data_IF_157429115481
#
_entry.id   IF_157429115481
#
_cell.length_a   1.000
_cell.length_b   1.000
_cell.length_c   1.000
_cell.angle_alpha   90.00
_cell.angle_beta   90.00
_cell.angle_gamma   90.00
#
_symmetry.space_group_name_H-M   'P 1'
#
loop_
_entity.id
_entity.type
_entity.pdbx_description
1 polymer ?
#
# COMPACT_ATOMS: atom_id res chain seq x y z
N UNK A 1 15.83 70.47 13.79
CA UNK A 1 16.59 69.45 13.07
C UNK A 1 15.14 68.13 13.29
N UNK A 2 14.66 68.15 12.54
CA UNK A 2 13.58 66.96 12.61
C UNK A 2 14.09 65.95 11.67
N UNK A 3 14.39 64.48 12.07
CA UNK A 3 14.42 63.55 11.27
C UNK A 3 13.26 62.88 10.89
N UNK A 4 12.93 62.42 9.53
CA UNK A 4 12.45 61.93 9.19
C UNK A 4 12.61 60.36 8.99
N UNK A 5 12.07 59.12 9.89
CA UNK A 5 12.32 57.83 9.56
C UNK A 5 11.17 57.25 8.65
N UNK A 6 11.25 57.40 7.85
CA UNK A 6 10.68 56.38 6.55
C UNK A 6 10.77 54.85 7.06
N UNK A 7 9.72 54.65 7.70
CA UNK A 7 9.79 52.87 7.64
C UNK A 7 9.61 52.48 5.87
N UNK A 8 10.66 51.84 5.31
CA UNK A 8 10.02 51.07 4.56
C UNK A 8 9.54 49.91 4.59
N UNK A 9 8.15 49.43 4.21
CA UNK A 9 7.36 48.38 4.31
C UNK A 9 8.19 47.34 3.02
N UNK A 10 8.57 46.27 3.24
CA UNK A 10 8.89 45.24 2.48
C UNK A 10 7.89 44.30 2.26
N UNK A 11 7.19 44.72 1.71
CA UNK A 11 6.16 43.43 1.43
C UNK A 11 5.57 43.06 -0.16
N UNK A 12 6.46 42.26 -0.87
CA UNK A 12 6.29 41.78 -1.97
C UNK A 12 5.33 40.39 -1.78
N UNK A 13 3.92 40.65 -2.20
CA UNK A 13 3.17 39.34 -1.91
C UNK A 13 3.94 38.20 -3.00
N UNK A 14 4.57 37.01 -2.48
CA UNK A 14 4.53 36.33 -3.23
C UNK A 14 3.97 35.77 -4.43
N UNK A 15 4.12 36.11 -5.39
CA UNK A 15 3.10 35.47 -6.49
C UNK A 15 2.89 34.39 -6.39
N UNK A 16 1.74 34.16 -6.95
CA UNK A 16 0.73 33.24 -7.04
C UNK A 16 1.47 31.84 -7.63
N UNK A 17 1.59 31.42 -6.69
CA UNK A 17 2.48 29.63 -7.73
C UNK A 17 1.67 29.12 -8.48
N UNK A 18 2.17 29.19 -9.62
CA UNK A 18 1.09 28.78 -10.68
C UNK A 18 1.21 27.21 -10.69
N UNK A 19 0.04 26.69 -10.82
CA UNK A 19 -0.67 25.01 -11.30
C UNK A 19 0.78 24.46 -11.94
N UNK A 20 1.44 24.96 -12.69
CA UNK A 20 2.70 24.25 -13.30
C UNK A 20 3.28 23.90 -12.39
N UNK A 21 4.06 24.91 -11.15
CA UNK A 21 5.46 24.90 -10.52
C UNK A 21 4.92 24.28 -9.04
N UNK A 22 3.72 24.23 -8.88
CA UNK A 22 3.06 23.37 -7.51
C UNK A 22 2.91 21.83 -8.21
N UNK A 23 2.77 21.41 -9.55
CA UNK A 23 2.78 20.38 -10.28
C UNK A 23 4.32 19.62 -10.18
N UNK A 24 5.18 20.30 -10.84
CA UNK A 24 6.37 20.37 -10.38
C UNK A 24 7.29 19.79 -8.90
N UNK A 25 7.20 21.17 -8.28
CA UNK A 25 7.32 20.76 -6.77
C UNK A 25 7.03 19.30 -6.22
N UNK A 26 5.27 18.95 -6.31
CA UNK A 26 4.70 17.71 -6.15
C UNK A 26 5.40 16.34 -6.64
N UNK A 27 5.92 16.53 -8.14
CA UNK A 27 6.84 15.42 -8.78
C UNK A 27 8.16 14.94 -8.12
N UNK A 28 9.23 16.53 -8.27
CA UNK A 28 10.18 16.35 -7.53
C UNK A 28 9.96 15.51 -5.84
N UNK A 29 9.50 15.92 -4.66
CA UNK A 29 9.12 15.44 -3.72
C UNK A 29 8.92 14.04 -4.30
N UNK A 30 7.71 13.46 -4.81
CA UNK A 30 7.58 12.00 -5.17
C UNK A 30 9.05 11.31 -5.29
N UNK A 31 9.76 11.71 -6.15
CA UNK A 31 11.04 10.98 -6.57
C UNK A 31 12.05 11.27 -5.19
N UNK A 32 12.07 11.90 -4.87
CA UNK A 32 12.80 12.25 -3.45
C UNK A 32 12.22 10.95 -2.53
N UNK A 33 11.23 11.05 -2.24
CA UNK A 33 10.47 9.85 -1.47
C UNK A 33 10.99 8.80 -2.09
N UNK A 34 10.69 8.08 -3.13
CA UNK A 34 11.35 7.40 -4.23
C UNK A 34 12.57 6.56 -3.84
N UNK A 35 13.15 7.90 -4.05
CA UNK A 35 15.05 7.69 -3.90
C UNK A 35 15.00 7.19 -2.34
N UNK A 36 14.30 7.95 -1.27
CA UNK A 36 14.91 7.24 -0.41
C UNK A 36 14.30 6.04 -0.11
N UNK A 37 13.17 5.28 -0.60
CA UNK A 37 13.14 4.09 -0.53
C UNK A 37 13.59 2.95 -1.20
N UNK A 38 13.82 3.40 -2.29
CA UNK A 38 15.72 2.62 -2.99
C UNK A 38 16.49 2.41 -1.93
N UNK A 39 16.95 3.12 -1.24
CA UNK A 39 18.10 3.15 -0.19
C UNK A 39 17.45 2.39 0.74
N UNK A 40 16.15 2.09 1.21
CA UNK A 40 15.44 1.20 2.33
C UNK A 40 15.59 -0.16 1.87
N UNK A 41 14.90 -0.41 0.50
CA UNK A 41 15.18 -1.52 -0.40
C UNK A 41 16.51 -2.30 -0.41
N UNK A 42 17.22 -1.28 -0.88
CA UNK A 42 18.98 -1.87 -0.86
C UNK A 42 19.47 -1.91 0.34
N UNK A 43 19.35 -1.73 1.33
CA UNK A 43 19.65 -2.22 2.76
C UNK A 43 19.12 -2.69 3.37
N UNK A 44 17.82 -3.30 3.27
CA UNK A 44 16.95 -4.40 3.70
C UNK A 44 17.90 -5.68 2.89
N UNK A 45 17.67 -5.46 1.84
CA UNK A 45 17.83 -6.82 0.80
C UNK A 45 19.55 -7.27 1.14
N UNK A 46 20.22 -6.02 1.57
CA UNK A 46 21.61 -6.42 2.17
C UNK A 46 21.19 -7.21 3.55
N UNK A 47 20.90 -6.42 4.41
CA UNK A 47 20.46 -7.17 6.20
C UNK A 47 20.24 -8.94 5.64
N UNK A 48 18.66 -8.64 4.92
CA UNK A 48 18.78 -10.20 4.32
C UNK A 48 19.51 -11.06 4.28
N UNK A 49 20.25 -10.46 3.24
CA UNK A 49 21.52 -11.54 2.88
C UNK A 49 22.57 -12.26 3.79
N UNK A 50 22.45 -11.45 4.82
CA UNK A 50 23.18 -12.10 6.43
C UNK A 50 22.07 -12.79 6.85
N UNK A 51 20.81 -13.43 6.68
CA UNK A 51 20.23 -14.85 7.35
C UNK A 51 20.48 -15.32 6.96
N UNK A 52 22.25 -16.33 6.63
CA UNK A 52 21.58 -17.83 6.04
C UNK A 52 21.69 -19.07 6.33
N UNK A 53 21.13 -18.70 8.10
CA UNK A 53 21.03 -20.44 9.25
C UNK A 53 20.49 -19.43 9.87
N UNK A 54 19.83 -20.51 10.95
CA UNK A 54 18.87 -20.02 12.39
C UNK A 54 19.82 -19.35 12.99
N UNK A 55 21.05 -19.57 13.18
CA UNK A 55 22.09 -18.84 14.08
C UNK A 55 21.97 -17.26 13.66
N UNK A 56 21.83 -17.21 12.41
CA UNK A 56 22.41 -15.68 11.71
C UNK A 56 21.04 -15.37 11.27
N UNK A 57 20.15 -16.24 12.01
CA UNK A 57 18.54 -15.31 12.32
C UNK A 57 17.49 -15.58 10.94
N UNK A 58 17.83 -16.52 10.35
CA UNK A 58 16.72 -17.22 9.49
C UNK A 58 15.95 -18.18 9.89
N UNK A 59 14.43 -17.01 9.67
CA UNK A 59 13.05 -17.90 10.08
C UNK A 59 12.93 -16.89 11.42
N UNK A 60 13.61 -15.94 12.13
CA UNK A 60 13.58 -15.02 13.08
C UNK A 60 12.71 -13.80 13.17
N UNK A 61 12.24 -12.99 13.76
CA UNK A 61 10.94 -12.07 13.99
C UNK A 61 11.95 -10.74 13.11
N UNK A 62 13.38 -10.88 13.47
CA UNK A 62 13.99 -9.82 12.53
C UNK A 62 14.02 -9.80 11.23
N UNK A 63 13.84 -11.08 11.06
CA UNK A 63 14.48 -12.02 9.27
C UNK A 63 12.57 -11.42 8.33
N UNK A 64 11.66 -11.85 9.23
CA UNK A 64 10.39 -11.17 9.15
C UNK A 64 9.62 -10.17 8.88
N UNK A 65 10.31 -9.04 9.88
CA UNK A 65 10.11 -7.84 10.01
C UNK A 65 10.51 -7.28 8.45
N UNK A 66 12.15 -7.43 8.17
CA UNK A 66 12.77 -7.07 7.33
C UNK A 66 12.26 -7.62 5.90
N UNK A 67 11.85 -8.57 5.63
CA UNK A 67 11.22 -9.09 4.28
C UNK A 67 9.77 -8.14 4.62
N UNK A 68 8.82 -7.94 5.65
CA UNK A 68 8.02 -7.39 5.57
C UNK A 68 8.29 -5.46 5.07
N UNK A 69 9.13 -5.27 5.61
CA UNK A 69 9.93 -3.54 5.53
C UNK A 69 10.22 -3.74 3.60
N UNK A 70 10.87 -4.87 3.42
CA UNK A 70 10.96 -4.69 1.76
C UNK A 70 10.17 -5.07 1.59
N UNK A 71 8.93 -5.86 1.57
CA UNK A 71 7.55 -5.75 0.79
C UNK A 71 6.78 -4.11 0.26
N UNK A 72 6.79 -3.80 1.52
CA UNK A 72 5.55 -2.34 1.99
C UNK A 72 6.93 -1.32 1.60
N UNK A 73 8.21 -1.18 1.46
CA UNK A 73 8.99 -0.53 0.46
C UNK A 73 8.96 -0.33 -1.20
N UNK A 74 8.80 -2.00 -1.53
CA UNK A 74 8.66 -1.93 -2.94
C UNK A 74 7.79 -1.52 -3.41
N UNK A 75 6.52 -1.42 -3.02
CA UNK A 75 5.37 -1.49 -3.09
C UNK A 75 5.17 0.01 -3.05
N UNK A 76 5.75 1.37 -2.32
CA UNK A 76 5.74 2.20 -2.02
C UNK A 76 6.22 3.09 -2.62
N UNK A 77 7.15 2.47 -3.42
CA UNK A 77 8.32 2.99 -4.18
C UNK A 77 7.54 3.26 -5.49
N UNK A 78 6.91 1.78 -6.00
CA UNK A 78 6.25 1.73 -7.67
C UNK A 78 5.03 2.68 -7.25
N UNK A 79 4.26 2.72 -6.48
CA UNK A 79 3.14 3.69 -5.95
C UNK A 79 3.61 4.98 -6.77
N UNK A 80 4.73 5.33 -5.71
CA UNK A 80 5.28 6.90 -6.26
C UNK A 80 5.82 7.07 -7.78
N UNK A 81 6.52 6.21 -8.68
CA UNK A 81 7.06 6.52 -9.72
C UNK A 81 5.57 6.13 -10.38
N UNK A 82 5.05 5.45 -10.18
CA UNK A 82 3.44 5.51 -11.39
C UNK A 82 3.00 6.68 -11.50
N UNK A 83 2.52 7.25 -10.04
CA UNK A 83 1.75 8.38 -10.13
C UNK A 83 2.93 9.62 -10.40
N UNK A 84 4.37 9.98 -10.46
CA UNK A 84 5.02 10.46 -11.18
C UNK A 84 4.95 10.36 -12.66
N UNK A 85 5.00 9.25 -13.62
CA UNK A 85 4.06 9.02 -14.40
C UNK A 85 3.08 9.28 -14.83
N UNK A 86 1.62 9.08 -14.09
CA UNK A 86 0.56 9.49 -14.49
C UNK A 86 0.61 11.00 -14.37
N UNK A 87 1.51 12.05 -13.56
CA UNK A 87 1.54 13.60 -13.69
C UNK A 87 2.50 14.30 -14.66
N UNK A 88 3.15 13.39 -15.41
CA UNK A 88 3.67 13.77 -16.61
C UNK A 88 2.87 13.50 -17.97
N UNK A 89 2.09 12.11 -17.98
CA UNK A 89 1.35 12.08 -18.89
C UNK A 89 -0.01 13.61 -19.25
N UNK A 90 -0.32 13.62 -17.94
CA UNK A 90 -1.57 14.70 -17.53
C UNK A 90 -1.39 16.28 -18.14
N UNK A 91 0.26 16.17 -18.26
CA UNK A 91 0.61 17.50 -18.58
C UNK A 91 0.73 17.89 -20.41
N UNK A 92 0.79 16.67 -20.95
CA UNK A 92 0.74 15.77 -22.47
C UNK A 92 -0.49 16.79 -23.08
N UNK A 93 -2.06 16.28 -21.89
CA UNK A 93 -3.12 16.36 -22.75
C UNK A 93 -3.98 17.71 -22.09
N UNK A 94 -3.43 18.80 -23.19
CA UNK A 94 -4.54 19.67 -22.83
C UNK A 94 -5.02 19.93 -24.22
N UNK A 95 -6.27 19.31 -23.91
CA UNK A 95 -7.54 19.45 -25.15
C UNK A 95 -9.04 19.60 -24.28
N UNK A 96 -9.11 20.32 -24.04
CA UNK A 96 -10.56 20.46 -25.03
C UNK A 96 -11.65 19.96 -24.06
N UNK A 97 -12.36 20.16 -23.07
CA UNK A 97 -14.04 21.17 -23.60
C UNK A 97 -14.71 21.84 -22.07
N UNK A 98 -14.64 23.13 -22.48
CA UNK A 98 -15.70 23.76 -21.26
C UNK A 98 -17.08 23.27 -21.60
N UNK A 99 -17.86 22.53 -21.02
CA UNK A 99 -19.43 22.30 -21.12
C UNK A 99 -19.58 22.89 -20.20
N UNK A 100 -20.52 23.97 -19.91
CA UNK A 100 -20.94 24.85 -18.85
C UNK A 100 -22.30 24.39 -18.63
N UNK A 101 -22.40 22.94 -18.06
CA UNK A 101 -23.20 22.23 -16.76
C UNK A 101 -22.44 22.21 -15.57
N UNK A 102 -23.15 23.14 -14.43
CA UNK A 102 -22.23 23.01 -13.24
C UNK A 102 -23.04 21.19 -12.62
N UNK A 103 -22.12 20.67 -12.74
CA UNK A 103 -22.44 18.89 -11.83
C UNK A 103 -22.53 19.29 -11.05
N UNK A 104 -23.64 18.73 -9.81
CA UNK A 104 -23.45 18.65 -8.80
C UNK A 104 -22.00 17.85 -8.18
N UNK A 105 -21.12 18.66 -7.59
CA UNK A 105 -19.49 18.41 -7.24
C UNK A 105 -20.30 16.93 -6.54
N UNK A 106 -19.58 15.65 -6.62
CA UNK A 106 -19.74 14.61 -6.11
C UNK A 106 -19.25 15.38 -4.43
N UNK A 107 -20.76 14.60 -3.54
CA UNK A 107 -20.29 14.67 -2.23
C UNK A 107 -18.60 13.61 -1.41
N UNK A 108 -18.14 14.45 -0.72
CA UNK A 108 -16.92 13.94 -0.25
C UNK A 108 -17.20 13.68 1.56
N UNK A 109 -16.60 12.71 1.46
CA UNK A 109 -16.84 11.57 2.55
C UNK A 109 -15.78 11.05 3.63
N UNK A 110 -15.63 10.69 4.45
CA UNK A 110 -14.69 9.78 5.42
C UNK A 110 -14.69 8.80 5.71
N UNK A 111 -13.75 7.61 5.18
CA UNK A 111 -13.99 6.22 5.29
C UNK A 111 -12.87 6.02 6.49
N UNK A 112 -13.09 4.86 7.51
CA UNK A 112 -12.24 4.81 8.27
C UNK A 112 -12.66 2.95 8.47
N UNK A 113 -11.12 2.36 8.58
CA UNK A 113 -10.86 1.16 8.73
C UNK A 113 -10.66 0.45 10.59
N UNK A 114 -11.58 0.06 10.67
CA UNK A 114 -10.96 -0.13 12.39
C UNK A 114 -11.24 -1.98 12.39
N UNK A 115 -10.73 -2.07 13.70
CA UNK A 115 -11.60 -3.74 14.13
C UNK A 115 -10.76 -5.07 12.91
N UNK A 116 -9.51 -5.00 12.45
CA UNK A 116 -8.97 -5.15 11.19
C UNK A 116 -8.71 -6.91 12.06
N UNK A 117 -9.23 -7.93 11.86
CA UNK A 117 -9.22 -9.50 12.30
C UNK A 117 -8.65 -9.91 11.22
N UNK A 118 -8.29 -11.17 11.46
CA UNK A 118 -7.82 -12.40 10.58
C UNK A 118 -7.91 -13.97 11.63
N UNK A 119 -9.27 -14.71 11.14
CA UNK A 119 -9.65 -15.83 11.72
C UNK A 119 -8.72 -16.63 10.89
N UNK A 120 -8.04 -17.49 11.72
CA UNK A 120 -7.21 -18.83 11.41
C UNK A 120 -8.18 -20.30 11.57
N UNK A 121 -7.59 -20.96 10.80
CA UNK A 121 -8.19 -22.40 11.26
C UNK A 121 -7.84 -22.81 12.82
N UNK A 122 -8.67 -23.44 13.16
CA UNK A 122 -8.60 -23.50 14.89
C UNK A 122 -7.59 -24.81 14.79
N UNK A 123 -7.19 -25.85 14.31
CA UNK A 123 -6.23 -26.65 14.33
C UNK A 123 -4.62 -26.20 13.95
N UNK A 124 -4.57 -24.87 12.87
CA UNK A 124 -3.76 -24.54 13.04
C UNK A 124 -3.28 -23.75 14.28
N UNK A 125 -3.91 -23.00 14.61
CA UNK A 125 -3.59 -22.26 16.18
C UNK A 125 -3.35 -23.62 16.96
N UNK A 126 -3.73 -24.43 17.38
CA UNK A 126 -3.31 -25.37 18.52
C UNK A 126 -2.60 -25.97 17.67
N UNK A 127 -1.94 -26.11 16.37
CA UNK A 127 -0.89 -26.88 15.85
C UNK A 127 0.41 -26.11 16.46
N UNK A 128 0.46 -24.77 16.57
CA UNK A 128 1.25 -23.58 16.76
C UNK A 128 1.36 -23.10 17.87
N UNK A 129 0.46 -23.50 18.84
CA UNK A 129 0.59 -23.59 20.67
C UNK A 129 1.70 -24.86 20.95
N UNK A 130 1.38 -26.38 20.33
CA UNK A 130 2.28 -27.30 20.73
C UNK A 130 3.44 -27.22 19.70
N UNK A 131 4.55 -26.31 19.25
CA UNK A 131 5.71 -26.34 18.72
C UNK A 131 6.08 -25.41 19.54
N UNK A 132 7.38 -26.00 19.50
CA UNK A 132 8.50 -25.38 20.21
C UNK A 132 9.07 -24.57 18.93
N UNK A 133 10.07 -23.14 19.79
CA UNK A 133 11.01 -22.47 18.59
C UNK A 133 10.38 -21.43 18.27
N UNK A 134 10.73 -21.27 16.87
CA UNK A 134 10.60 -20.18 15.90
C UNK A 134 8.99 -20.51 15.19
N UNK A 135 8.55 -19.22 15.13
CA UNK A 135 7.06 -19.53 14.60
C UNK A 135 6.91 -19.91 13.41
N UNK A 136 5.90 -20.48 12.92
CA UNK A 136 6.04 -21.31 11.13
C UNK A 136 5.70 -20.20 10.37
N UNK A 137 4.95 -19.24 10.71
CA UNK A 137 4.08 -18.29 10.09
C UNK A 137 4.01 -16.96 10.54
N UNK A 138 4.17 -15.81 9.87
CA UNK A 138 3.80 -14.31 10.25
C UNK A 138 2.65 -13.72 9.39
N UNK A 139 2.08 -13.31 9.70
CA UNK A 139 0.60 -12.48 9.26
C UNK A 139 1.03 -10.99 9.19
N UNK A 140 0.26 -10.63 8.23
CA UNK A 140 -0.09 -9.00 7.88
C UNK A 140 -1.18 -8.93 7.07
N UNK A 141 -1.37 -7.92 7.03
CA UNK A 141 -2.30 -6.92 6.09
C UNK A 141 -1.60 -5.79 5.34
N UNK A 142 -1.80 -5.11 4.13
CA UNK A 142 -1.41 -4.75 3.31
C UNK A 142 -2.89 -3.76 2.96
N UNK A 143 -2.68 -2.46 2.95
CA UNK A 143 -3.78 -1.53 2.75
C UNK A 143 -3.68 -0.68 1.93
N UNK A 144 -3.99 -0.68 0.83
CA UNK A 144 -3.52 0.52 -0.13
C UNK A 144 -4.72 1.22 -0.56
N UNK A 145 -4.55 2.58 -0.98
CA UNK A 145 -5.44 3.79 -1.06
C UNK A 145 -5.32 4.40 -2.00
N UNK A 146 -6.03 5.26 -2.64
CA UNK A 146 -5.42 6.62 -3.47
C UNK A 146 -4.31 6.66 -4.43
N UNK A 147 -3.73 7.00 -4.67
CA UNK A 147 -2.58 6.94 -5.67
C UNK A 147 -1.01 6.47 -5.12
N UNK A 148 -0.71 6.56 -3.71
CA UNK A 148 0.57 6.77 -3.02
C UNK A 148 0.34 5.98 -1.54
N UNK A 149 -0.79 5.75 -0.81
CA UNK A 149 -0.88 5.37 0.31
C UNK A 149 -1.00 4.16 0.99
N UNK A 150 0.13 3.71 1.33
CA UNK A 150 0.22 2.35 1.61
C UNK A 150 0.41 2.03 3.16
N UNK A 151 -0.72 1.19 3.87
CA UNK A 151 -0.31 0.96 5.38
C UNK A 151 -0.33 -0.38 5.31
N UNK A 152 0.54 -0.89 6.75
CA UNK A 152 0.48 -2.39 6.90
C UNK A 152 0.16 -2.67 8.29
N UNK A 153 -0.53 -3.87 8.39
CA UNK A 153 -0.32 -4.05 10.06
C UNK A 153 0.73 -4.55 10.99
N UNK A 154 1.49 -4.07 11.90
CA UNK A 154 2.18 -5.18 12.57
C UNK A 154 1.74 -6.51 12.23
N UNK A 155 3.21 -7.48 12.05
CA UNK A 155 3.24 -8.58 11.67
C UNK A 155 2.08 -9.21 13.09
N UNK A 156 1.87 -10.43 12.85
CA UNK A 156 0.99 -11.43 14.12
C UNK A 156 1.70 -12.70 13.68
N UNK A 157 1.45 -13.49 14.83
CA UNK A 157 1.51 -14.99 14.66
C UNK A 157 0.58 -15.31 14.82
N UNK A 158 0.23 -16.95 14.82
CA UNK A 158 -1.20 -17.75 15.39
C UNK A 158 -0.90 -17.94 17.09
N UNK A 159 0.25 -17.41 18.39
CA UNK A 159 0.12 -17.32 19.18
C UNK A 159 -0.72 -15.94 19.75
N UNK A 160 -0.91 -15.12 18.71
CA UNK A 160 -1.48 -13.22 19.22
C UNK A 160 -2.95 -13.65 18.71
N UNK A 161 -3.43 -14.80 18.14
CA UNK A 161 -5.19 -15.53 18.18
C UNK A 161 -5.41 -15.52 20.03
N UNK A 162 -5.45 -14.48 20.79
CA UNK A 162 -5.74 -14.79 22.38
C UNK A 162 -7.01 -15.04 22.37
N UNK A 163 -7.84 -14.50 21.64
CA UNK A 163 -9.68 -14.53 22.16
C UNK A 163 -9.84 -15.89 20.80
N UNK A 164 -9.53 -16.92 21.12
CA UNK A 164 -9.86 -18.41 19.90
C UNK A 164 -8.89 -18.25 18.74
N UNK A 165 -9.67 -18.17 17.59
CA UNK A 165 -8.43 -18.47 16.47
C UNK A 165 -8.25 -17.56 15.31
N UNK A 166 -8.53 -15.95 15.75
CA UNK A 166 -9.00 -14.99 15.25
C UNK A 166 -7.52 -14.27 15.82
N UNK A 167 -6.83 -13.43 15.07
CA UNK A 167 -5.88 -12.28 15.35
C UNK A 167 -6.35 -11.22 15.51
N UNK A 168 -6.41 -10.25 15.95
CA UNK A 168 -6.71 -9.08 16.29
C UNK A 168 -5.77 -7.99 15.64
N UNK A 169 -5.63 -6.96 14.82
CA UNK A 169 -4.22 -5.98 14.31
C UNK A 169 -4.82 -4.85 15.07
N UNK A 170 -3.68 -4.31 15.38
CA UNK A 170 -4.34 -2.60 16.29
C UNK A 170 -3.64 -1.53 15.40
N UNK A 171 -4.55 -1.76 13.82
CA UNK A 171 -4.35 -0.86 12.82
C UNK A 171 -6.01 -0.25 12.57
N UNK A 172 -5.62 1.35 12.11
CA UNK A 172 -6.75 2.03 12.09
C UNK A 172 -6.68 2.87 10.84
N UNK A 173 -7.21 3.42 9.96
CA UNK A 173 -7.14 3.62 8.85
C UNK A 173 -8.04 4.97 8.61
N UNK A 174 -7.88 6.25 8.46
CA UNK A 174 -8.68 7.12 7.55
C UNK A 174 -8.68 7.63 6.48
N UNK A 175 -9.38 7.23 5.82
CA UNK A 175 -9.43 8.45 4.55
C UNK A 175 -9.90 9.52 4.76
N UNK A 176 -9.60 10.37 5.02
CA UNK A 176 -10.41 11.91 4.85
C UNK A 176 -10.76 12.78 3.14
N UNK A 177 -11.71 13.01 3.27
CA UNK A 177 -12.16 14.06 1.88
C UNK A 177 -11.95 13.21 0.99
N UNK A 178 -12.50 11.75 0.93
CA UNK A 178 -12.72 11.54 -0.52
C UNK A 178 -13.80 11.84 -1.17
N UNK A 179 -13.45 10.77 -2.39
CA UNK A 179 -14.90 10.82 -3.44
C UNK A 179 -15.56 9.58 -3.58
N UNK A 180 -16.45 9.54 -3.78
CA UNK A 180 -17.67 8.34 -4.25
C UNK A 180 -16.30 7.23 -4.95
N UNK A 181 -15.70 7.33 -5.80
CA UNK A 181 -14.93 6.47 -6.36
C UNK A 181 -13.67 5.75 -5.85
N UNK A 182 -13.59 6.11 -4.45
CA UNK A 182 -12.20 5.77 -4.01
C UNK A 182 -12.43 4.33 -4.02
N UNK A 183 -11.52 3.93 -4.33
CA UNK A 183 -10.77 1.62 -4.01
C UNK A 183 -9.60 2.38 -3.10
N UNK A 184 -10.09 0.54 -2.30
CA UNK A 184 -9.11 0.29 -1.21
C UNK A 184 -8.79 -1.15 -1.52
N UNK A 185 -7.59 -1.21 -1.71
CA UNK A 185 -6.71 -2.86 -1.48
C UNK A 185 -6.72 -3.61 -0.57
N UNK A 186 -6.94 -4.50 0.27
CA UNK A 186 -6.92 -5.51 1.34
C UNK A 186 -6.21 -6.35 0.71
N UNK A 187 -4.63 -6.32 1.26
CA UNK A 187 -4.08 -8.19 0.75
C UNK A 187 -3.45 -8.38 1.69
N UNK A 188 -3.57 -9.83 2.72
CA UNK A 188 -3.44 -10.49 3.58
C UNK A 188 -1.96 -11.19 2.89
N UNK A 189 -0.81 -11.36 3.68
CA UNK A 189 0.59 -12.04 3.38
C UNK A 189 0.53 -13.12 4.65
N UNK A 190 0.99 -14.10 4.33
CA UNK A 190 1.99 -14.73 5.28
C UNK A 190 3.10 -15.70 4.31
N UNK A 191 4.28 -14.92 5.52
CA UNK A 191 5.39 -15.42 5.90
C UNK A 191 5.52 -16.95 5.84
N UNK A 192 5.79 -18.05 5.42
CA UNK A 192 5.98 -19.14 6.07
C UNK A 192 7.61 -19.86 5.65
N UNK A 193 8.22 -20.48 6.94
CA UNK A 193 9.85 -20.96 6.94
C UNK A 193 9.53 -22.68 7.21
N UNK A 194 9.72 -23.09 6.04
CA UNK A 194 9.69 -24.46 5.75
C UNK A 194 11.04 -24.67 6.54
N UNK A 195 11.07 -25.49 7.84
CA UNK A 195 12.51 -25.84 8.19
C UNK A 195 12.94 -27.20 6.98
N UNK A 196 14.03 -26.80 6.70
CA UNK A 196 14.52 -27.56 5.43
C UNK A 196 14.82 -28.64 6.08
N UNK A 197 13.87 -30.07 5.16
CA UNK A 197 14.58 -31.44 5.74
C UNK A 197 15.36 -31.37 4.52
N UNK A 198 16.65 -31.29 4.95
CA UNK A 198 17.40 -31.76 3.27
C UNK A 198 17.23 -32.37 2.21
N UNK A 199 16.50 -31.00 1.25
CA UNK A 199 16.68 -31.73 -0.06
C UNK A 199 17.97 -31.30 -0.78
N UNK A 200 19.36 -31.97 -0.62
CA UNK A 200 20.73 -31.92 -1.70
C UNK A 200 20.20 -31.28 -3.17
N UNK A 201 19.92 -30.42 -3.40
CA UNK A 201 20.45 -30.12 -4.58
C UNK A 201 21.56 -28.96 -4.71
N UNK A 202 22.63 -30.18 -5.43
CA UNK A 202 23.94 -29.55 -6.33
C UNK A 202 23.66 -27.87 -6.37
N UNK A 203 24.66 -27.08 -6.84
CA UNK A 203 24.72 -26.01 -6.99
C UNK A 203 24.89 -26.32 -8.69
N UNK A 204 23.61 -25.46 -8.89
CA UNK A 204 23.81 -25.13 -10.60
C UNK A 204 23.30 -24.03 -11.11
N UNK A 205 23.82 -22.84 -11.62
CA UNK A 205 23.77 -21.63 -11.78
C UNK A 205 23.09 -21.51 -12.60
N UNK A 206 21.07 -20.47 -12.52
CA UNK A 206 20.84 -20.13 -13.77
C UNK A 206 20.23 -18.52 -13.11
N UNK A 207 20.63 -18.34 -14.47
CA UNK A 207 19.73 -16.50 -13.89
C UNK A 207 18.34 -16.88 -14.50
N UNK A 208 17.37 -16.52 -13.81
CA UNK A 208 15.75 -15.87 -14.42
C UNK A 208 15.06 -14.77 -13.66
N UNK A 209 14.84 -14.26 -14.71
CA UNK A 209 13.39 -12.89 -14.44
C UNK A 209 12.54 -13.36 -14.08
N UNK A 210 11.76 -13.16 -12.84
CA UNK A 210 10.45 -13.06 -12.57
C UNK A 210 9.69 -12.07 -12.28
N UNK A 211 8.89 -11.41 -13.25
CA UNK A 211 7.78 -10.52 -13.22
C UNK A 211 6.46 -11.58 -12.95
N UNK A 212 5.79 -11.23 -11.96
CA UNK A 212 4.50 -12.13 -12.03
C UNK A 212 3.27 -12.07 -12.93
N UNK A 213 3.16 -12.53 -13.22
CA UNK A 213 2.14 -12.58 -14.35
C UNK A 213 0.79 -12.71 -13.97
N UNK A 214 -0.13 -11.58 -14.06
CA UNK A 214 -1.70 -11.21 -13.84
C UNK A 214 -2.18 -12.40 -14.94
N UNK A 215 -2.88 -13.32 -13.92
CA UNK A 215 -4.26 -14.05 -14.07
C UNK A 215 -5.54 -13.39 -14.40
N UNK A 216 -5.99 -12.53 -15.60
CA UNK A 216 -7.28 -11.67 -15.74
C UNK A 216 -8.17 -12.89 -16.14
N UNK A 217 -9.07 -12.87 -15.02
CA UNK A 217 -10.50 -13.85 -15.39
C UNK A 217 -11.55 -12.88 -16.00
N UNK A 218 -11.79 -12.75 -16.93
CA UNK A 218 -13.06 -11.88 -17.57
C UNK A 218 -14.36 -12.47 -17.21
N UNK A 219 -14.76 -11.76 -16.71
CA UNK A 219 -16.29 -12.17 -16.25
C UNK A 219 -17.19 -11.53 -17.23
N UNK A 220 -17.82 -12.07 -18.15
CA UNK A 220 -19.25 -11.40 -18.89
C UNK A 220 -20.26 -11.25 -18.28
N UNK A 221 -20.31 -9.98 -17.95
CA UNK A 221 -21.97 -9.42 -17.68
C UNK A 221 -22.92 -9.78 -18.62
N UNK A 222 -24.10 -10.86 -18.06
CA UNK A 222 -25.39 -11.33 -18.98
C UNK A 222 -26.37 -9.95 -18.28
N UNK A 223 -26.44 -9.41 -19.61
CA UNK A 223 -27.96 -8.34 -19.48
C UNK A 223 -28.91 -9.02 -19.23
N UNK A 224 -29.52 -9.25 -18.25
CA UNK A 224 -31.36 -9.54 -17.94
C UNK A 224 -31.63 -8.60 -17.90
N UNK A 225 -32.66 -7.93 -18.97
CA UNK A 225 -33.47 -6.64 -18.92
C UNK A 225 -35.33 -7.41 -18.31
N UNK A 226 -35.47 -6.82 -17.28
CA UNK A 226 -36.87 -7.27 -16.64
C UNK A 226 -37.27 -5.87 -17.14
N UNK A 227 -38.56 -5.56 -18.19
CA UNK A 227 -39.67 -5.08 -18.84
C UNK A 227 -40.88 -4.97 -17.40
N UNK A 228 -41.05 -4.28 -16.28
CA UNK A 228 -42.27 -4.22 -15.89
C UNK A 228 -43.11 -3.71 -15.90
N UNK A 229 -43.80 -4.29 -16.40
CA UNK A 229 -45.64 -3.85 -17.36
C UNK A 229 -46.52 -3.72 -15.93
N UNK A 230 -46.41 -2.10 -15.64
CA UNK A 230 -47.90 -1.89 -14.66
C UNK A 230 -48.88 -2.35 -15.37
N UNK A 231 -49.71 -2.94 -14.53
CA UNK A 231 -51.39 -3.25 -14.37
C UNK A 231 -52.09 -2.50 -13.53
N UNK A 232 -52.82 -0.87 -13.72
CA UNK A 232 -53.82 -0.78 -13.31
C UNK A 232 -55.11 -1.82 -12.70
N UNK A 233 -55.94 -1.71 -11.94
CA UNK A 233 -57.19 -1.89 -11.22
C UNK A 233 -57.95 -1.17 -10.67
N UNK A 234 -59.02 -1.16 -10.58
CA UNK A 234 -60.14 0.14 -10.11
C UNK A 234 -59.90 0.16 -8.57
#
# INVERSE_FOLDING_TARGET
>A
MAGSFSMEYPDEIPPFMSMQHLSTISNKTLNEEAGKLQNVISQTLQALSCCTDEEHGRGSLEEAEAEKLLLVSCEKRSALLAEVARLREERGSESGEEGDYVPQQPCRGTVSITNIQLPLKVEFVCSSHNRTGRPSHFFFALIRYGPCNIDATPLATAADAKNGDTISFPTFVILKDIRSSFEIDVEVYSLSHTSGGNSSMDRATAKSRVTPRKLLNTLKRSSHSHSLTYQGAA
#
